data_IF_041136470676
#
_entry.id   IF_041136470676
#
_cell.length_a   1.000
_cell.length_b   1.000
_cell.length_c   1.000
_cell.angle_alpha   90.00
_cell.angle_beta   90.00
_cell.angle_gamma   90.00
#
_symmetry.space_group_name_H-M   'P 1'
#
loop_
_entity.id
_entity.type
_entity.pdbx_description
1 polymer ?
#
# COMPACT_ATOMS: atom_id res chain seq x y z
N UNK A 1 33.25 -9.81 14.50
CA UNK A 1 32.71 -10.43 14.01
C UNK A 1 31.62 -11.58 14.84
N UNK A 2 30.49 -10.98 15.09
CA UNK A 2 29.29 -12.05 15.92
C UNK A 2 29.25 -13.66 15.37
N UNK A 3 30.12 -14.34 15.57
CA UNK A 3 30.55 -15.71 15.16
C UNK A 3 29.64 -16.80 15.61
N UNK A 4 28.81 -16.46 16.97
CA UNK A 4 27.75 -17.13 17.55
C UNK A 4 27.04 -18.42 16.46
N UNK A 5 27.25 -19.64 16.92
CA UNK A 5 27.17 -20.85 16.39
C UNK A 5 26.19 -22.05 17.36
N UNK A 6 25.32 -22.62 16.63
CA UNK A 6 25.00 -24.15 17.56
C UNK A 6 23.87 -24.04 18.40
N UNK A 7 23.31 -22.99 18.01
CA UNK A 7 21.96 -22.64 18.63
C UNK A 7 20.57 -23.02 17.63
N UNK A 8 19.83 -23.81 18.71
CA UNK A 8 19.06 -25.10 17.92
C UNK A 8 17.42 -24.61 18.76
N UNK A 9 16.58 -24.43 18.03
CA UNK A 9 15.34 -23.95 18.57
C UNK A 9 13.87 -24.67 17.67
N UNK A 10 12.72 -25.09 18.58
CA UNK A 10 11.72 -25.75 17.57
C UNK A 10 10.62 -24.39 18.19
N UNK A 11 9.26 -24.67 17.56
CA UNK A 11 8.20 -24.00 17.65
C UNK A 11 7.55 -24.80 18.44
N UNK A 12 6.60 -24.45 19.62
CA UNK A 12 5.54 -24.75 19.77
C UNK A 12 4.19 -25.00 19.19
N UNK A 13 3.33 -25.14 18.50
CA UNK A 13 2.05 -24.75 17.41
C UNK A 13 0.91 -25.41 18.36
N UNK A 14 -0.25 -24.56 18.52
CA UNK A 14 -1.71 -24.79 19.10
C UNK A 14 -2.15 -24.13 18.22
N UNK A 15 -3.41 -24.91 17.43
CA UNK A 15 -4.48 -23.89 16.36
C UNK A 15 -3.52 -23.52 15.16
N UNK A 16 -2.41 -23.60 14.95
CA UNK A 16 -2.58 -22.90 13.72
C UNK A 16 -1.31 -21.38 13.93
N UNK A 17 -1.09 -21.48 15.26
CA UNK A 17 -0.43 -20.35 16.04
C UNK A 17 1.07 -20.72 16.93
N UNK A 18 1.57 -20.40 16.37
CA UNK A 18 3.47 -20.15 17.64
C UNK A 18 2.91 -19.48 18.77
N UNK A 19 2.64 -20.23 20.06
CA UNK A 19 2.59 -20.28 21.13
C UNK A 19 3.72 -20.15 22.36
N UNK A 20 5.14 -20.63 21.46
CA UNK A 20 5.78 -20.22 22.24
C UNK A 20 7.26 -21.17 21.27
N UNK A 21 8.36 -21.16 21.31
CA UNK A 21 9.60 -21.60 20.85
C UNK A 21 10.73 -22.55 22.07
N UNK A 22 10.72 -23.18 22.19
CA UNK A 22 11.82 -23.89 22.71
C UNK A 22 13.41 -24.27 22.55
N UNK A 23 14.29 -23.55 23.04
CA UNK A 23 15.49 -23.81 22.91
C UNK A 23 15.72 -25.04 22.90
N UNK A 24 16.34 -25.90 22.06
CA UNK A 24 16.80 -27.18 22.27
C UNK A 24 18.53 -27.51 22.59
N UNK A 25 18.97 -26.70 22.07
CA UNK A 25 20.70 -26.02 21.87
C UNK A 25 20.86 -24.68 22.02
N UNK A 26 21.63 -24.46 22.96
CA UNK A 26 21.97 -22.60 23.20
C UNK A 26 23.08 -22.35 22.78
N UNK A 27 23.77 -23.19 21.95
CA UNK A 27 24.81 -22.66 21.11
C UNK A 27 26.10 -21.83 21.94
N UNK A 28 26.76 -21.42 21.03
CA UNK A 28 27.84 -20.20 21.72
C UNK A 28 28.20 -19.08 20.82
N UNK A 29 28.77 -17.85 21.58
CA UNK A 29 29.94 -17.42 21.03
C UNK A 29 28.82 -15.71 20.35
N UNK A 30 27.89 -15.82 20.76
CA UNK A 30 26.73 -14.83 20.61
C UNK A 30 27.21 -13.46 21.31
N UNK A 31 27.48 -12.59 20.46
CA UNK A 31 27.75 -11.34 20.99
C UNK A 31 26.44 -10.27 20.48
N UNK A 32 25.24 -10.62 20.46
CA UNK A 32 24.17 -9.78 20.20
C UNK A 32 23.07 -10.67 19.74
N UNK A 33 22.07 -10.69 19.99
CA UNK A 33 21.07 -12.04 20.18
C UNK A 33 20.54 -12.65 18.73
N UNK A 34 20.87 -13.18 18.54
CA UNK A 34 20.43 -13.59 16.66
C UNK A 34 18.88 -13.92 16.27
N UNK A 35 19.15 -13.18 14.85
CA UNK A 35 17.78 -12.80 14.39
C UNK A 35 17.01 -14.32 14.25
N UNK A 36 15.63 -14.28 14.86
CA UNK A 36 14.92 -15.16 14.45
C UNK A 36 13.89 -15.25 13.58
N UNK A 37 14.23 -16.64 13.05
CA UNK A 37 14.05 -17.01 11.07
C UNK A 37 12.48 -17.87 11.13
N UNK A 38 11.51 -17.57 11.07
CA UNK A 38 10.65 -18.61 10.92
C UNK A 38 10.07 -18.91 9.47
N UNK A 39 10.21 -20.30 9.17
CA UNK A 39 10.26 -20.62 7.93
C UNK A 39 8.85 -21.30 8.20
N UNK A 40 8.14 -21.69 7.37
CA UNK A 40 6.33 -22.35 7.07
C UNK A 40 5.64 -22.13 6.33
N UNK A 41 4.42 -22.46 6.32
CA UNK A 41 3.36 -22.02 5.71
C UNK A 41 2.49 -20.85 6.14
N UNK A 42 2.94 -20.69 6.99
CA UNK A 42 1.86 -19.80 8.00
C UNK A 42 2.91 -18.37 8.09
N UNK A 43 1.87 -17.39 8.64
CA UNK A 43 2.74 -15.67 8.37
C UNK A 43 2.15 -14.98 9.88
N UNK A 44 3.24 -13.81 9.45
CA UNK A 44 2.92 -13.20 10.52
C UNK A 44 3.55 -13.24 11.89
N UNK A 45 3.82 -14.60 12.60
CA UNK A 45 5.11 -14.93 13.43
C UNK A 45 6.08 -13.93 13.46
N UNK A 46 6.34 -13.65 14.77
CA UNK A 46 8.04 -12.88 15.23
C UNK A 46 8.30 -13.29 16.16
N UNK A 47 9.60 -13.58 16.82
CA UNK A 47 10.42 -13.84 17.61
C UNK A 47 11.40 -13.11 18.18
N UNK A 48 11.92 -13.17 19.53
CA UNK A 48 13.25 -11.79 19.73
C UNK A 48 13.84 -12.90 20.62
N UNK A 49 15.19 -13.46 20.17
CA UNK A 49 16.10 -14.47 20.96
C UNK A 49 16.59 -13.25 21.95
N UNK A 50 17.14 -13.73 23.53
CA UNK A 50 17.47 -13.53 24.79
C UNK A 50 18.31 -14.02 24.75
N UNK A 51 19.95 -13.48 24.93
CA UNK A 51 21.21 -14.15 25.08
C UNK A 51 21.48 -13.93 26.37
N UNK A 52 22.70 -14.75 27.12
CA UNK A 52 22.78 -14.72 28.51
C UNK A 52 24.50 -13.48 28.31
N UNK A 53 24.71 -12.67 29.28
CA UNK A 53 25.16 -11.52 29.12
C UNK A 53 26.23 -11.78 29.62
N UNK A 54 26.59 -12.64 31.00
CA UNK A 54 27.29 -12.59 32.41
C UNK A 54 27.40 -14.50 32.59
N UNK A 55 28.87 -14.36 32.86
CA UNK A 55 29.06 -16.08 33.66
C UNK A 55 28.54 -16.90 33.11
N UNK A 56 28.26 -18.11 33.24
CA UNK A 56 28.38 -19.03 32.35
C UNK A 56 27.51 -19.32 31.49
N UNK A 57 26.65 -18.69 31.31
CA UNK A 57 25.22 -18.31 30.42
C UNK A 57 25.79 -17.37 29.18
N UNK A 58 26.95 -16.66 29.31
CA UNK A 58 27.59 -15.35 28.41
C UNK A 58 27.53 -16.03 27.53
N UNK A 59 27.17 -15.77 25.77
CA UNK A 59 27.23 -15.84 24.55
C UNK A 59 26.37 -16.86 24.05
N UNK A 60 25.26 -17.29 25.26
CA UNK A 60 24.08 -18.20 25.05
C UNK A 60 23.49 -18.17 24.29
N UNK A 61 22.22 -18.79 23.68
CA UNK A 61 20.95 -18.62 23.33
C UNK A 61 20.50 -18.68 24.80
N UNK A 62 19.44 -17.70 25.24
CA UNK A 62 18.56 -18.65 26.84
C UNK A 62 16.94 -18.51 26.18
N UNK A 63 16.59 -18.23 25.63
CA UNK A 63 15.32 -18.60 24.81
C UNK A 63 14.81 -17.76 23.75
N UNK A 64 13.72 -17.66 23.11
CA UNK A 64 13.12 -16.96 22.67
C UNK A 64 11.79 -16.80 23.09
N UNK A 65 11.16 -14.77 23.35
CA UNK A 65 10.04 -14.85 23.24
C UNK A 65 9.42 -14.24 21.67
N UNK A 66 8.47 -14.94 22.42
CA UNK A 66 7.24 -15.06 20.99
C UNK A 66 6.42 -13.62 20.90
N UNK A 67 6.95 -12.42 20.27
CA UNK A 67 6.01 -10.96 20.27
C UNK A 67 4.62 -11.33 19.55
N UNK A 68 4.66 -11.72 17.88
CA UNK A 68 3.51 -12.51 17.50
C UNK A 68 3.71 -13.63 17.00
N UNK A 69 2.31 -14.25 17.29
CA UNK A 69 1.99 -15.55 17.37
C UNK A 69 1.39 -16.44 15.96
N UNK A 70 1.68 -15.54 14.90
CA UNK A 70 1.55 -15.23 13.33
C UNK A 70 0.05 -16.52 13.70
N UNK A 71 -0.75 -16.83 12.01
CA UNK A 71 -1.21 -17.77 11.89
C UNK A 71 -1.00 -18.82 10.38
N UNK A 72 -1.55 -19.80 10.40
CA UNK A 72 -1.47 -20.63 9.44
C UNK A 72 -0.25 -21.91 9.32
N UNK A 73 0.61 -21.79 10.77
CA UNK A 73 1.64 -22.53 10.80
C UNK A 73 1.42 -23.68 11.42
N UNK A 74 2.16 -25.14 10.92
CA UNK A 74 1.63 -26.33 11.06
C UNK A 74 3.26 -27.14 11.58
N UNK A 75 2.29 -28.33 12.63
CA UNK A 75 3.44 -28.61 13.37
C UNK A 75 4.30 -29.80 12.32
N UNK A 76 5.58 -29.80 12.27
CA UNK A 76 6.62 -30.73 11.33
C UNK A 76 7.18 -30.12 10.28
N UNK A 77 6.13 -28.91 9.62
CA UNK A 77 6.90 -28.40 8.45
C UNK A 77 6.98 -27.06 8.76
N UNK A 78 6.87 -26.21 10.12
CA UNK A 78 7.23 -25.27 10.25
C UNK A 78 8.76 -25.24 10.89
N UNK A 79 9.89 -24.53 10.88
CA UNK A 79 11.32 -24.62 11.06
C UNK A 79 11.57 -23.33 11.99
N UNK A 80 12.53 -23.12 12.83
CA UNK A 80 12.89 -22.20 14.03
C UNK A 80 14.70 -22.03 13.15
N UNK A 81 14.96 -21.43 12.88
CA UNK A 81 16.59 -20.91 12.20
C UNK A 81 17.13 -19.46 13.10
N UNK A 82 18.26 -19.78 14.11
CA UNK A 82 18.62 -18.93 14.70
C UNK A 82 20.13 -18.44 14.28
N UNK A 83 20.13 -17.13 13.23
CA UNK A 83 20.90 -16.66 12.41
C UNK A 83 21.88 -15.41 13.65
N UNK A 84 23.14 -15.75 13.50
CA UNK A 84 23.78 -14.52 13.86
C UNK A 84 24.20 -13.71 13.28
N UNK A 85 23.62 -12.43 13.41
CA UNK A 85 23.60 -10.87 13.11
C UNK A 85 25.30 -10.42 12.83
N UNK A 86 25.54 -10.47 11.45
CA UNK A 86 26.76 -10.05 11.42
C UNK A 86 27.32 -8.48 11.84
N UNK A 87 28.42 -8.37 13.01
CA UNK A 87 28.15 -6.96 13.15
C UNK A 87 29.49 -6.33 12.23
N UNK A 88 29.19 -4.71 11.45
CA UNK A 88 29.63 -4.02 10.61
C UNK A 88 29.38 -4.32 9.47
N UNK A 89 28.34 -4.90 8.91
CA UNK A 89 27.49 -4.51 7.94
C UNK A 89 26.93 -3.20 7.91
N UNK A 90 27.77 -2.23 7.50
CA UNK A 90 26.94 -0.94 7.00
C UNK A 90 26.66 -1.01 5.63
N UNK A 91 24.89 -1.02 5.39
CA UNK A 91 24.31 -0.75 4.41
C UNK A 91 23.82 0.96 4.50
N UNK A 92 24.33 1.67 3.45
CA UNK A 92 23.71 2.87 3.18
C UNK A 92 22.37 1.80 2.10
N UNK A 93 21.22 1.74 2.90
CA UNK A 93 20.23 2.12 2.16
C UNK A 93 19.85 3.18 1.80
N UNK A 94 19.59 3.84 0.22
CA UNK A 94 18.87 4.67 0.08
C UNK A 94 18.01 4.50 -0.02
N UNK A 95 16.98 4.62 0.78
CA UNK A 95 15.60 4.15 1.02
C UNK A 95 14.49 5.45 0.20
N UNK A 96 14.34 5.21 -1.07
CA UNK A 96 13.59 5.94 -1.68
C UNK A 96 12.21 5.58 -1.39
N UNK A 97 11.37 6.25 -0.43
CA UNK A 97 9.50 5.89 -0.03
C UNK A 97 9.27 6.02 -1.44
N UNK A 98 8.84 5.26 -2.17
CA UNK A 98 8.03 4.81 -3.46
C UNK A 98 6.58 4.35 -2.65
N UNK A 99 5.85 5.35 -3.15
CA UNK A 99 4.16 5.08 -2.45
C UNK A 99 3.33 4.49 -3.65
N UNK A 100 2.83 2.89 -3.38
CA UNK A 100 2.46 2.41 -4.26
C UNK A 100 0.60 3.27 -4.41
N UNK A 101 0.28 3.22 -5.59
CA UNK A 101 -0.92 3.45 -6.12
C UNK A 101 -2.12 2.69 -6.17
N UNK A 102 -2.42 2.81 -5.48
CA UNK A 102 -3.58 1.75 -4.65
C UNK A 102 -4.85 1.53 -5.52
N UNK A 103 -4.63 2.73 -6.98
CA UNK A 103 -5.89 2.39 -7.82
C UNK A 103 -5.55 0.94 -8.52
N UNK A 104 -4.14 0.97 -8.69
CA UNK A 104 -3.53 -0.15 -9.50
C UNK A 104 -3.22 -1.05 -8.47
N UNK A 105 -2.91 -0.97 -7.52
CA UNK A 105 -2.13 -2.09 -6.49
C UNK A 105 -3.64 -3.15 -6.26
N UNK A 106 -4.99 -2.11 -5.81
CA UNK A 106 -6.35 -2.90 -5.55
C UNK A 106 -6.94 -3.33 -6.90
N UNK A 107 -6.36 -2.82 -8.23
CA UNK A 107 -7.49 -3.24 -8.80
C UNK A 107 -7.75 -4.84 -9.18
N UNK A 108 -9.05 -4.39 -9.45
CA UNK A 108 -10.08 -5.95 -9.34
C UNK A 108 -10.75 -6.46 -7.75
N UNK A 109 -10.51 -5.77 -6.88
CA UNK A 109 -10.48 -6.27 -5.69
C UNK A 109 -11.70 -4.44 -4.73
N UNK A 110 -12.40 -3.83 -5.84
CA UNK A 110 -13.05 -3.17 -5.59
C UNK A 110 -14.68 -3.82 -5.62
N UNK A 111 -15.00 -3.29 -4.71
CA UNK A 111 -16.44 -3.07 -5.38
C UNK A 111 -17.17 -2.63 -6.66
N UNK A 112 -18.49 -2.46 -6.59
CA UNK A 112 -18.92 -1.50 -8.40
C UNK A 112 -19.09 -0.17 -7.53
N UNK A 113 -18.65 0.20 -6.49
CA UNK A 113 -18.75 1.45 -5.81
C UNK A 113 -17.59 2.14 -5.86
N UNK A 114 -16.57 1.36 -6.20
CA UNK A 114 -15.06 1.38 -6.36
C UNK A 114 -14.92 1.84 -4.91
N UNK A 115 -15.50 0.78 -4.13
CA UNK A 115 -14.84 1.12 -2.32
C UNK A 115 -14.04 0.01 -2.44
N UNK A 116 -13.40 -0.17 -1.52
CA UNK A 116 -12.56 -1.16 -0.69
C UNK A 116 -12.57 -0.64 1.08
N UNK A 117 -12.33 -2.05 2.07
CA UNK A 117 -11.88 -2.49 3.32
C UNK A 117 -10.75 -2.34 3.62
N UNK A 118 -10.30 -1.01 3.95
CA UNK A 118 -8.93 -0.89 4.29
C UNK A 118 -8.95 -1.54 5.64
N UNK A 119 -8.37 -2.43 6.13
CA UNK A 119 -8.00 -3.04 7.48
C UNK A 119 -6.84 -1.89 8.13
N UNK A 120 -7.89 -1.20 8.99
CA UNK A 120 -7.09 0.10 9.85
C UNK A 120 -5.55 -0.54 10.79
N UNK A 121 -4.81 0.13 11.21
CA UNK A 121 -4.18 0.17 11.63
C UNK A 121 -4.54 -0.74 13.47
N UNK A 122 -5.74 -0.35 13.80
CA UNK A 122 -6.39 -1.02 14.91
C UNK A 122 -7.65 -1.96 14.07
N UNK A 123 -7.02 -3.40 14.44
CA UNK A 123 -8.16 -4.44 13.74
C UNK A 123 -9.05 -4.69 14.97
N UNK A 124 -9.41 -4.31 15.72
CA UNK A 124 -10.12 -4.55 17.34
C UNK A 124 -11.35 -4.01 16.90
N UNK A 125 -11.51 -2.87 16.32
CA UNK A 125 -13.24 -1.84 15.04
C UNK A 125 -12.87 -2.59 14.01
N UNK A 126 -12.74 -2.97 13.48
CA UNK A 126 -13.05 -3.60 11.63
C UNK A 126 -12.11 -2.54 10.78
N UNK A 127 -12.59 -2.71 9.54
CA UNK A 127 -12.06 -1.98 8.50
C UNK A 127 -12.75 -0.86 8.06
N UNK A 128 -12.07 0.59 7.57
CA UNK A 128 -12.92 1.22 7.57
C UNK A 128 -13.08 1.65 5.69
N UNK A 129 -14.41 1.37 5.57
CA UNK A 129 -14.90 1.54 4.34
C UNK A 129 -14.82 2.49 3.61
N UNK A 130 -13.88 2.84 2.41
CA UNK A 130 -13.49 4.20 1.54
C UNK A 130 -13.70 4.24 0.30
N UNK A 131 -14.20 5.35 -0.59
CA UNK A 131 -13.72 4.91 -1.86
C UNK A 131 -12.21 5.58 -2.57
N UNK A 132 -11.29 4.93 -3.24
CA UNK A 132 -10.36 5.38 -3.58
C UNK A 132 -10.52 6.10 -4.73
N UNK A 133 -11.21 5.97 -5.71
CA UNK A 133 -11.61 6.62 -6.89
C UNK A 133 -12.96 6.95 -7.26
N UNK A 134 -13.52 7.38 -8.72
CA UNK A 134 -14.84 8.02 -8.62
C UNK A 134 -15.65 6.26 -8.38
N UNK A 135 -16.96 7.25 -7.44
CA UNK A 135 -17.35 6.11 -6.93
C UNK A 135 -19.10 6.33 -8.03
N UNK A 136 -19.00 5.86 -8.80
CA UNK A 136 -20.17 5.69 -9.97
C UNK A 136 -21.23 5.44 -9.58
N UNK A 137 -21.23 4.21 -8.41
CA UNK A 137 -22.65 4.05 -7.96
C UNK A 137 -23.18 5.21 -7.03
N UNK A 138 -22.41 5.34 -6.10
CA UNK A 138 -22.64 6.75 -5.06
C UNK A 138 -23.02 7.98 -6.21
N UNK A 139 -22.25 8.04 -7.37
CA UNK A 139 -23.14 9.40 -7.85
C UNK A 139 -24.43 8.90 -8.76
N UNK A 140 -24.05 7.76 -9.06
CA UNK A 140 -25.70 7.82 -9.96
C UNK A 140 -26.81 7.76 -9.08
N UNK A 141 -26.42 7.00 -7.45
CA UNK A 141 -28.17 7.33 -6.44
C UNK A 141 -27.87 8.85 -6.29
N UNK A 142 -26.89 9.92 -6.40
CA UNK A 142 -26.79 10.98 -6.06
C UNK A 142 -27.41 11.83 -7.48
N UNK A 143 -27.42 11.48 -8.15
CA UNK A 143 -28.19 11.61 -9.84
C UNK A 143 -27.29 12.51 -10.43
N UNK A 144 -26.23 12.27 -10.41
CA UNK A 144 -24.96 13.12 -11.37
C UNK A 144 -25.05 12.51 -12.66
N UNK A 145 -24.03 12.61 -13.55
CA UNK A 145 -24.07 12.09 -14.75
C UNK A 145 -23.51 10.88 -15.56
N UNK A 146 -24.47 10.09 -14.27
CA UNK A 146 -24.27 8.60 -14.34
C UNK A 146 -25.72 8.00 -14.56
N UNK A 147 -25.72 7.12 -15.62
CA UNK A 147 -26.89 6.33 -15.66
C UNK A 147 -26.73 4.64 -16.05
N UNK A 148 -27.58 3.70 -15.91
CA UNK A 148 -27.84 2.36 -15.65
C UNK A 148 -27.98 2.04 -17.18
N UNK A 149 -26.98 1.84 -17.88
CA UNK A 149 -27.10 0.98 -19.49
C UNK A 149 -28.16 -0.35 -19.44
N UNK A 150 -29.21 0.17 -19.52
CA UNK A 150 -30.52 -1.41 -19.62
C UNK A 150 -30.54 -2.37 -20.57
N UNK A 151 -28.90 -2.32 -21.47
CA UNK A 151 -28.79 -3.61 -22.12
C UNK A 151 -27.74 -4.62 -20.90
N UNK A 152 -26.81 -3.81 -20.43
CA UNK A 152 -25.52 -4.43 -19.37
C UNK A 152 -25.41 -4.59 -18.24
N UNK A 153 -26.57 -3.42 -17.39
CA UNK A 153 -26.90 -3.15 -16.55
C UNK A 153 -25.73 -2.46 -15.08
N UNK A 154 -24.78 -1.73 -16.43
CA UNK A 154 -23.02 -1.64 -16.34
C UNK A 154 -23.81 0.10 -15.71
N UNK A 155 -22.66 1.04 -15.01
CA UNK A 155 -23.07 2.31 -14.71
C UNK A 155 -22.43 3.43 -15.78
N UNK A 156 -22.45 4.06 -16.59
CA UNK A 156 -21.80 4.49 -17.47
C UNK A 156 -22.28 5.96 -17.31
N UNK A 157 -21.29 6.49 -17.88
CA UNK A 157 -21.47 8.11 -17.96
C UNK A 157 -22.13 8.72 -19.06
N UNK A 158 -23.31 9.75 -18.48
CA UNK A 158 -23.90 10.87 -20.09
C UNK A 158 -22.82 11.74 -20.62
N UNK A 159 -23.23 11.31 -22.00
CA UNK A 159 -22.02 11.93 -23.15
C UNK A 159 -22.41 13.62 -23.33
N UNK A 160 -24.11 13.87 -22.95
CA UNK A 160 -24.75 14.87 -23.83
C UNK A 160 -25.64 15.58 -22.55
N UNK A 161 -26.33 16.59 -22.20
CA UNK A 161 -26.97 16.94 -20.84
C UNK A 161 -26.60 16.82 -19.89
N UNK A 162 -25.18 17.90 -19.53
CA UNK A 162 -24.69 17.02 -18.54
C UNK A 162 -24.90 18.79 -17.73
N UNK A 163 -25.12 18.40 -16.05
CA UNK A 163 -24.75 19.18 -15.15
C UNK A 163 -23.84 19.04 -14.02
N UNK A 164 -23.60 20.17 -13.57
CA UNK A 164 -22.70 20.06 -12.29
C UNK A 164 -22.61 19.30 -11.18
N UNK A 165 -21.66 18.25 -11.01
CA UNK A 165 -21.66 17.44 -10.16
C UNK A 165 -22.01 17.51 -8.64
N UNK A 166 -23.04 17.00 -8.26
CA UNK A 166 -23.24 17.08 -6.65
C UNK A 166 -21.82 16.70 -5.70
N UNK A 167 -22.16 17.16 -4.72
CA UNK A 167 -20.98 16.67 -3.41
C UNK A 167 -20.68 15.42 -3.27
N UNK A 168 -19.57 14.48 -3.01
CA UNK A 168 -19.97 13.36 -2.94
C UNK A 168 -18.53 13.29 -1.72
N UNK A 169 -18.14 13.85 -1.41
CA UNK A 169 -17.59 13.64 0.14
C UNK A 169 -16.76 15.43 1.00
N UNK A 170 -16.15 15.83 1.93
CA UNK A 170 -15.28 16.54 2.75
C UNK A 170 -14.11 15.91 2.43
N UNK A 171 -13.36 16.33 2.37
CA UNK A 171 -11.59 17.16 2.11
C UNK A 171 -11.39 17.04 4.39
N UNK A 172 -10.57 16.83 4.14
CA UNK A 172 -9.46 17.09 5.93
C UNK A 172 -10.02 18.87 6.21
N UNK A 173 -9.38 19.31 5.32
CA UNK A 173 -9.09 20.69 5.36
C UNK A 173 -10.84 20.90 5.37
N UNK A 174 -12.00 20.52 5.26
CA UNK A 174 -13.39 21.42 5.40
C UNK A 174 -13.57 21.83 3.72
N UNK A 175 -12.71 21.43 2.54
CA UNK A 175 -13.31 21.55 1.82
C UNK A 175 -14.44 20.45 1.11
N UNK A 176 -15.51 20.89 -0.09
CA UNK A 176 -16.16 19.64 -0.58
C UNK A 176 -15.41 19.29 -2.07
N UNK A 177 -15.71 18.09 -1.72
CA UNK A 177 -15.26 16.99 -2.77
C UNK A 177 -16.71 17.21 -3.66
N UNK A 178 -16.22 17.60 -4.90
CA UNK A 178 -17.51 17.32 -5.96
C UNK A 178 -16.96 15.92 -6.78
N UNK A 179 -18.24 15.31 -7.60
CA UNK A 179 -18.09 14.70 -8.54
C UNK A 179 -17.50 15.10 -9.79
N UNK A 180 -17.24 14.54 -10.88
CA UNK A 180 -15.78 15.04 -12.22
C UNK A 180 -16.40 16.22 -13.13
N UNK A 181 -17.62 16.51 -12.97
CA UNK A 181 -18.37 17.42 -13.80
C UNK A 181 -18.25 18.45 -13.27
N UNK A 182 -18.17 19.88 -14.06
CA UNK A 182 -17.86 21.21 -13.30
C UNK A 182 -18.26 22.17 -14.33
N UNK A 183 -18.22 23.83 -14.16
CA UNK A 183 -18.77 24.80 -15.09
C UNK A 183 -17.12 24.73 -15.87
N UNK A 184 -17.10 25.21 -16.97
CA UNK A 184 -16.26 24.89 -18.73
C UNK A 184 -15.50 26.29 -17.75
N UNK A 185 -15.83 27.45 -17.55
CA UNK A 185 -15.30 28.54 -16.77
C UNK A 185 -15.67 27.99 -15.43
N UNK A 186 -14.56 28.49 -14.72
CA UNK A 186 -14.83 28.02 -12.97
C UNK A 186 -15.07 29.28 -12.48
N UNK A 187 -15.54 30.63 -13.16
CA UNK A 187 -16.01 31.84 -12.59
C UNK A 187 -17.29 32.12 -13.04
N UNK A 188 -17.58 31.59 -14.21
CA UNK A 188 -18.77 31.91 -14.92
C UNK A 188 -19.94 30.47 -14.75
N UNK A 189 -20.70 30.27 -14.42
CA UNK A 189 -22.13 29.29 -14.06
C UNK A 189 -22.45 28.84 -15.52
N UNK A 190 -22.73 30.04 -16.45
CA UNK A 190 -23.57 29.92 -17.61
C UNK A 190 -22.51 29.36 -18.77
N UNK A 191 -21.49 29.67 -18.49
CA UNK A 191 -20.39 28.53 -19.66
C UNK A 191 -20.55 27.18 -20.04
N UNK A 192 -21.56 26.66 -19.37
CA UNK A 192 -21.64 25.13 -19.76
C UNK A 192 -20.60 24.67 -19.27
N UNK A 193 -21.11 22.62 -19.45
CA UNK A 193 -20.73 22.15 -18.32
C UNK A 193 -19.26 21.06 -18.93
N UNK A 194 -18.20 20.99 -18.43
CA UNK A 194 -17.69 19.33 -18.68
C UNK A 194 -17.03 18.91 -17.42
N UNK A 195 -16.13 17.31 -18.29
CA UNK A 195 -15.69 16.64 -17.23
C UNK A 195 -14.43 17.54 -16.57
N UNK A 196 -14.10 18.10 -15.42
CA UNK A 196 -12.66 18.45 -15.03
C UNK A 196 -11.33 17.62 -15.19
N UNK A 197 -10.69 17.95 -15.93
CA UNK A 197 -9.04 17.10 -16.39
C UNK A 197 -7.85 17.45 -14.91
N UNK A 198 -7.35 16.38 -14.04
CA UNK A 198 -6.54 16.51 -13.41
C UNK A 198 -5.44 17.27 -14.41
N UNK A 199 -4.13 17.97 -13.51
CA UNK A 199 -2.92 18.59 -14.42
C UNK A 199 -1.96 17.58 -13.89
N UNK A 200 -2.62 16.33 -13.41
CA UNK A 200 -1.71 15.21 -13.46
C UNK A 200 -1.05 14.35 -14.36
N UNK A 201 0.24 14.14 -14.98
CA UNK A 201 0.20 12.81 -15.54
C UNK A 201 1.58 12.16 -15.38
N UNK A 202 1.51 11.03 -15.99
CA UNK A 202 2.78 9.88 -15.76
C UNK A 202 3.43 10.78 -16.42
N UNK A 203 4.74 10.72 -15.43
CA UNK A 203 6.46 11.05 -16.49
C UNK A 203 6.55 10.18 -17.62
N UNK A 204 6.75 10.88 -18.67
CA UNK A 204 7.05 10.58 -20.41
C UNK A 204 8.53 9.87 -20.19
N UNK A 205 9.23 10.04 -19.45
CA UNK A 205 10.68 9.50 -18.72
C UNK A 205 10.10 8.10 -18.57
N UNK A 206 8.98 7.81 -17.91
CA UNK A 206 8.52 6.52 -17.61
C UNK A 206 7.88 5.57 -18.84
N UNK A 207 7.41 6.30 -19.71
CA UNK A 207 6.65 5.69 -21.10
C UNK A 207 7.35 5.52 -21.86
N UNK A 208 6.95 4.44 -22.63
CA UNK A 208 7.63 3.80 -24.45
C UNK A 208 7.11 4.77 -24.99
N UNK A 209 8.17 5.30 -25.88
CA UNK A 209 7.78 5.84 -27.09
C UNK A 209 9.32 5.48 -28.35
N UNK A 210 9.12 4.93 -29.45
CA UNK A 210 9.55 4.39 -30.25
C UNK A 210 10.62 5.75 -30.68
N UNK A 211 10.16 6.89 -31.12
CA UNK A 211 10.87 7.91 -31.48
C UNK A 211 11.16 8.71 -30.53
N UNK A 212 11.01 8.81 -29.00
CA UNK A 212 11.14 9.87 -28.13
C UNK A 212 11.68 9.13 -27.02
N UNK A 213 11.22 7.95 -26.39
CA UNK A 213 12.16 7.17 -25.60
C UNK A 213 12.12 5.71 -25.76
N UNK A 214 12.40 5.00 -26.24
CA UNK A 214 12.66 3.69 -26.62
C UNK A 214 13.07 3.07 -25.43
N UNK A 215 13.89 3.03 -24.58
CA UNK A 215 14.14 2.98 -23.81
C UNK A 215 13.84 3.74 -22.02
N UNK A 216 12.22 3.60 -21.64
CA UNK A 216 11.84 4.36 -20.86
C UNK A 216 12.14 3.77 -19.60
N UNK A 217 12.66 4.51 -18.56
CA UNK A 217 13.25 4.19 -16.65
C UNK A 217 12.93 4.85 -15.80
N UNK A 218 12.66 4.30 -14.52
CA UNK A 218 12.19 4.92 -13.29
C UNK A 218 13.50 5.05 -12.69
N UNK A 219 14.17 6.49 -12.59
CA UNK A 219 15.85 5.98 -11.74
C UNK A 219 15.05 6.09 -10.73
N UNK A 220 16.42 5.56 -10.00
CA UNK A 220 16.33 4.90 -8.60
C UNK A 220 14.73 4.12 -7.89
N UNK A 221 14.02 3.68 -8.75
CA UNK A 221 12.70 2.91 -8.36
C UNK A 221 13.22 1.69 -8.95
N UNK A 222 11.95 1.12 -8.79
CA UNK A 222 11.28 -0.32 -9.16
C UNK A 222 11.70 -0.76 -10.75
N UNK A 223 12.00 -1.69 -10.82
CA UNK A 223 11.92 -1.89 -12.78
C UNK A 223 10.80 -2.00 -12.94
N UNK A 224 10.19 -1.02 -14.09
CA UNK A 224 9.04 -0.78 -15.36
C UNK A 224 8.44 -2.10 -15.71
N UNK A 225 9.21 -3.22 -15.55
CA UNK A 225 9.01 -5.06 -15.90
C UNK A 225 8.42 -5.11 -15.02
N UNK A 226 8.75 -5.09 -13.53
CA UNK A 226 8.27 -5.76 -12.19
C UNK A 226 6.74 -4.98 -11.78
N UNK A 227 6.70 -3.55 -12.31
CA UNK A 227 6.22 -2.21 -11.55
C UNK A 227 5.83 -1.24 -12.82
N UNK A 228 4.99 -1.18 -13.50
CA UNK A 228 4.66 -0.62 -15.04
C UNK A 228 4.66 0.84 -14.56
N UNK A 229 4.97 2.37 -15.76
CA UNK A 229 4.29 3.11 -15.17
C UNK A 229 3.00 3.50 -14.82
N UNK A 230 3.00 4.41 -13.74
CA UNK A 230 1.54 4.30 -12.73
C UNK A 230 1.61 3.45 -11.63
N UNK A 231 2.35 2.66 -10.84
CA UNK A 231 1.95 1.70 -9.58
C UNK A 231 2.72 2.54 -8.67
N UNK A 232 3.52 3.90 -9.24
CA UNK A 232 3.55 4.73 -7.75
C UNK A 232 3.18 5.72 -7.89
N UNK A 233 2.95 6.62 -6.78
CA UNK A 233 2.36 8.22 -6.80
C UNK A 233 3.80 9.24 -7.56
N UNK A 234 5.01 8.70 -7.09
CA UNK A 234 6.09 9.09 -7.67
C UNK A 234 6.21 9.50 -9.32
N UNK A 235 5.54 8.36 -9.39
CA UNK A 235 5.57 8.62 -11.13
C UNK A 235 4.69 8.68 -11.95
N UNK A 236 4.41 9.92 -11.07
CA UNK A 236 3.55 11.08 -11.76
C UNK A 236 3.66 12.64 -11.00
N UNK A 237 3.92 13.44 -12.23
CA UNK A 237 4.04 14.90 -12.27
C UNK A 237 2.98 15.98 -12.42
N UNK A 238 2.44 17.11 -11.90
CA UNK A 238 2.00 18.07 -12.40
C UNK A 238 2.52 18.81 -13.26
N UNK A 239 1.77 18.89 -14.04
CA UNK A 239 1.75 20.22 -14.83
C UNK A 239 1.07 20.80 -15.07
N UNK A 240 1.90 22.19 -14.68
CA UNK A 240 0.87 24.03 -14.75
C UNK A 240 0.24 23.99 -16.10
N UNK A 241 -1.22 23.97 -16.50
CA UNK A 241 -1.97 24.03 -17.25
C UNK A 241 -2.65 22.82 -18.46
N UNK A 242 -2.20 21.65 -17.84
CA UNK A 242 -2.64 20.75 -18.58
C UNK A 242 -3.61 20.31 -18.19
N UNK A 243 -4.13 20.50 -17.08
CA UNK A 243 -5.34 20.34 -17.40
C UNK A 243 -6.16 21.43 -16.59
N UNK A 244 -7.31 21.39 -15.51
CA UNK A 244 -8.65 22.11 -15.03
C UNK A 244 -8.51 22.43 -13.56
N UNK A 245 -6.99 21.54 -12.51
CA UNK A 245 -6.76 21.39 -11.29
C UNK A 245 -5.77 21.89 -11.24
N UNK A 246 -5.12 22.24 -10.17
CA UNK A 246 -4.16 22.90 -9.25
C UNK A 246 -3.14 21.62 -8.95
N UNK A 247 -2.20 21.71 -8.38
CA UNK A 247 -0.94 20.69 -7.71
C UNK A 247 -2.42 19.80 -6.57
N UNK A 248 -2.94 20.33 -5.67
CA UNK A 248 -3.70 19.38 -4.77
C UNK A 248 -4.81 19.13 -5.74
N UNK A 249 -5.33 18.98 -7.02
CA UNK A 249 -6.10 18.75 -7.63
C UNK A 249 -7.37 19.40 -6.55
N UNK A 250 -7.59 20.32 -6.77
CA UNK A 250 -8.26 21.41 -6.39
C UNK A 250 -9.09 22.58 -7.59
N UNK A 251 -9.40 23.28 -7.40
CA UNK A 251 -9.98 24.44 -8.50
C UNK A 251 -11.25 25.14 -7.38
N UNK A 252 -10.56 26.36 -7.32
CA UNK A 252 -11.08 27.83 -7.06
C UNK A 252 -12.28 27.60 -8.03
N UNK A 253 -13.35 28.01 -8.17
CA UNK A 253 -14.99 27.66 -8.65
C UNK A 253 -15.85 28.29 -7.82
N UNK A 254 -17.28 28.99 -9.20
CA UNK A 254 -18.31 28.88 -8.47
C UNK A 254 -18.89 27.46 -8.31
N UNK A 255 -20.11 27.28 -7.78
CA UNK A 255 -20.90 26.08 -7.42
C UNK A 255 -22.11 26.69 -7.38
N UNK A 256 -23.16 25.22 -7.73
CA UNK A 256 -24.39 25.89 -8.43
C UNK A 256 -24.80 26.08 -6.79
#
# INVERSE_FOLDING_TARGET
LNSGEGAVAQPIIINGRIVSIAIIASGNGYTSPPRVVINGEGYGAVGKAIIGQFGEDAGKVLGVTVENRGVGYATGTTTIRLEAIGENAVFNANVFEWTKNLQTELDGLFDPSRGYVFAGFNTQYGGEYAHLSDPKQLRYVLGDNVFRDPATGNLRELETGLRHSPIIGWAYDGNPIYGPYGYIDAADQSSGIKRVVSSYRIKPVLLYDQDTNPNPVRADGPLLTAEPAGSFIEDYEYVFQQGDLDQYNGRYCKTP
#
